data_IF_532431461195
#
_entry.id   IF_532431461195
#
_cell.length_a   1.000
_cell.length_b   1.000
_cell.length_c   1.000
_cell.angle_alpha   90.00
_cell.angle_beta   90.00
_cell.angle_gamma   90.00
#
_symmetry.space_group_name_H-M   'P 1'
#
loop_
_entity.id
_entity.type
_entity.pdbx_description
1 polymer ?
#
# COMPACT_ATOMS: atom_id res chain seq x y z
N UNK A 1 -16.65 -2.56 -15.56
CA UNK A 1 -17.51 -1.67 -14.70
C UNK A 1 -16.69 0.04 -15.05
N UNK A 2 -17.75 1.25 -15.35
CA UNK A 2 -17.24 2.14 -15.78
C UNK A 2 -16.84 2.84 -14.27
N UNK A 3 -15.54 3.56 -13.49
CA UNK A 3 -15.46 4.13 -12.26
C UNK A 3 -16.64 5.10 -12.18
N UNK A 4 -17.03 5.73 -13.17
CA UNK A 4 -17.95 6.88 -12.76
C UNK A 4 -19.46 5.86 -12.16
N UNK A 5 -19.99 5.12 -12.31
CA UNK A 5 -21.40 4.52 -11.66
C UNK A 5 -21.19 3.51 -10.53
N UNK A 6 -19.91 3.12 -10.45
CA UNK A 6 -19.41 2.75 -9.28
C UNK A 6 -19.03 3.89 -8.06
N UNK A 7 -18.44 5.37 -7.97
CA UNK A 7 -18.91 6.75 -7.58
C UNK A 7 -20.55 7.05 -6.96
N UNK A 8 -20.87 6.95 -8.58
CA UNK A 8 -22.58 7.57 -7.76
C UNK A 8 -23.25 6.61 -7.75
N UNK A 9 -23.34 5.32 -7.48
CA UNK A 9 -23.85 4.47 -6.53
C UNK A 9 -22.97 4.57 -4.89
N UNK A 10 -21.76 5.17 -4.75
CA UNK A 10 -21.19 5.26 -3.49
C UNK A 10 -21.21 6.24 -2.75
N UNK A 11 -21.48 7.32 -3.78
CA UNK A 11 -22.10 8.89 -3.48
C UNK A 11 -23.75 8.53 -2.77
N UNK A 12 -24.80 7.83 -3.74
CA UNK A 12 -26.11 7.46 -3.09
C UNK A 12 -26.36 6.93 -1.80
N UNK A 13 -25.24 6.10 -1.38
CA UNK A 13 -25.59 5.27 -0.05
C UNK A 13 -24.99 5.76 0.81
N UNK A 14 -23.52 6.08 0.30
CA UNK A 14 -22.66 7.26 1.92
C UNK A 14 -21.66 8.17 1.31
N UNK A 15 -22.40 9.61 1.46
CA UNK A 15 -22.38 10.30 1.12
C UNK A 15 -21.51 11.04 2.42
N UNK A 16 -21.83 10.80 3.32
CA UNK A 16 -20.83 11.53 4.66
C UNK A 16 -19.57 10.46 4.53
N UNK A 17 -19.59 9.40 4.44
CA UNK A 17 -18.43 8.65 4.38
C UNK A 17 -17.03 8.83 3.06
N UNK A 18 -18.03 9.22 1.89
CA UNK A 18 -16.84 9.55 1.33
C UNK A 18 -16.46 11.40 1.42
N UNK A 19 -17.41 12.14 1.96
CA UNK A 19 -16.34 13.53 2.58
C UNK A 19 -15.56 12.91 3.41
N UNK A 20 -15.80 12.11 4.59
CA UNK A 20 -14.78 11.60 5.31
C UNK A 20 -13.81 11.26 5.13
N UNK A 21 -13.73 10.41 3.88
CA UNK A 21 -12.82 9.80 2.92
C UNK A 21 -12.03 10.80 2.58
N UNK A 22 -12.60 11.68 2.05
CA UNK A 22 -11.79 12.65 1.17
C UNK A 22 -10.75 13.44 2.18
N UNK A 23 -10.49 13.52 3.26
CA UNK A 23 -9.55 13.29 4.56
C UNK A 23 -8.71 12.43 4.23
N UNK A 24 -8.06 12.21 2.74
CA UNK A 24 -7.44 10.76 2.81
C UNK A 24 -6.05 11.37 3.20
N UNK A 25 -5.37 10.41 3.82
CA UNK A 25 -3.74 10.59 4.37
C UNK A 25 -3.43 11.21 3.19
N UNK A 26 -2.45 11.78 2.60
CA UNK A 26 -1.73 12.16 1.44
C UNK A 26 -0.67 11.27 1.64
N UNK A 27 -0.54 10.69 0.60
CA UNK A 27 0.65 9.36 0.40
C UNK A 27 1.81 10.27 0.40
N UNK A 28 2.52 10.17 1.23
CA UNK A 28 3.81 10.72 1.89
C UNK A 28 4.98 9.99 0.22
N UNK A 29 4.78 11.06 -0.78
CA UNK A 29 6.33 10.62 -1.38
C UNK A 29 7.37 10.21 -0.60
N UNK A 30 7.99 8.51 -1.31
CA UNK A 30 8.72 8.28 -0.51
C UNK A 30 10.23 8.11 -0.99
N UNK A 31 11.06 8.63 -0.20
CA UNK A 31 12.25 9.68 -0.57
C UNK A 31 13.31 8.69 0.34
N UNK A 32 14.67 7.63 -0.75
CA UNK A 32 15.49 7.46 -0.02
C UNK A 32 17.26 8.27 -0.05
N UNK A 33 17.90 8.85 0.37
CA UNK A 33 18.56 9.89 -0.04
C UNK A 33 19.79 9.27 -0.48
N UNK A 34 20.00 8.11 -0.86
CA UNK A 34 21.54 7.16 -1.43
C UNK A 34 21.11 5.87 -1.39
N UNK A 35 22.12 4.99 -1.95
CA UNK A 35 21.99 3.73 -1.82
C UNK A 35 22.52 3.10 -0.71
N UNK A 36 21.93 2.56 0.02
CA UNK A 36 22.19 1.52 1.43
C UNK A 36 21.86 2.16 2.43
N UNK A 37 21.28 3.60 2.43
CA UNK A 37 20.72 4.28 3.33
C UNK A 37 19.03 3.64 4.04
N UNK A 38 18.49 3.09 3.79
CA UNK A 38 17.53 2.49 4.26
C UNK A 38 17.03 1.11 3.48
N UNK A 39 16.80 -0.19 4.46
CA UNK A 39 16.77 -1.40 3.36
C UNK A 39 15.13 -1.99 4.03
N UNK A 40 14.41 -2.31 3.27
CA UNK A 40 13.58 -2.98 3.01
C UNK A 40 13.80 -4.92 3.78
N UNK A 41 12.98 -5.02 4.46
CA UNK A 41 13.24 -6.54 4.95
C UNK A 41 11.69 -7.13 5.03
N UNK A 42 10.93 -8.16 4.78
CA UNK A 42 9.64 -8.13 4.48
C UNK A 42 9.93 -9.80 4.71
N UNK A 43 8.36 -10.28 5.06
CA UNK A 43 8.42 -12.27 5.23
C UNK A 43 7.29 -12.62 4.74
N UNK A 44 7.69 -13.54 4.20
CA UNK A 44 6.70 -14.16 3.30
C UNK A 44 6.58 -15.38 3.87
N UNK A 45 5.23 -15.46 4.44
CA UNK A 45 4.88 -16.93 5.38
C UNK A 45 3.57 -17.23 4.94
N UNK A 46 3.50 -17.25 3.80
CA UNK A 46 2.84 -18.62 3.19
C UNK A 46 3.07 -19.65 3.40
N UNK A 47 4.02 -20.33 3.25
CA UNK A 47 4.68 -21.77 3.75
C UNK A 47 4.93 -22.02 5.19
N UNK A 48 4.29 -21.16 6.36
CA UNK A 48 4.47 -21.59 7.17
C UNK A 48 4.22 -22.63 7.91
N UNK A 49 2.71 -23.20 7.50
CA UNK A 49 2.46 -24.45 7.39
C UNK A 49 3.66 -25.96 7.47
N UNK A 50 4.36 -25.46 6.91
CA UNK A 50 5.89 -26.63 6.26
C UNK A 50 7.15 -26.13 6.99
N UNK A 51 6.72 -25.06 7.77
CA UNK A 51 7.77 -24.71 8.69
C UNK A 51 8.77 -23.80 7.99
N UNK A 52 8.59 -23.18 6.40
CA UNK A 52 9.30 -22.26 5.81
C UNK A 52 8.54 -20.93 6.31
N UNK A 53 9.71 -19.94 6.33
CA UNK A 53 9.57 -18.74 5.88
C UNK A 53 10.35 -18.00 5.12
N UNK A 54 10.19 -17.53 4.52
CA UNK A 54 11.25 -16.64 3.26
C UNK A 54 10.85 -15.04 3.73
N UNK A 55 12.82 -15.24 4.29
CA UNK A 55 12.95 -13.27 3.82
C UNK A 55 13.62 -12.49 3.17
N UNK A 56 12.95 -11.30 2.57
CA UNK A 56 13.42 -10.66 1.49
C UNK A 56 14.14 -9.52 2.11
N UNK A 57 14.91 -9.12 1.51
CA UNK A 57 15.77 -7.54 1.76
C UNK A 57 16.29 -7.21 0.55
N UNK A 58 15.77 -5.55 0.70
CA UNK A 58 15.76 -4.93 -0.90
C UNK A 58 15.93 -3.40 -0.18
N UNK A 59 17.25 -3.23 -0.83
CA UNK A 59 17.58 -1.52 -0.23
C UNK A 59 16.30 -0.40 -1.16
N UNK A 60 16.09 0.26 -0.17
CA UNK A 60 15.20 1.29 -0.35
C UNK A 60 15.53 2.81 -1.94
N UNK A 61 16.69 2.55 -1.77
CA UNK A 61 16.95 3.29 -3.38
C UNK A 61 16.26 3.16 -4.07
N UNK A 62 16.47 1.87 -5.02
CA UNK A 62 16.43 1.71 -6.01
C UNK A 62 14.72 1.15 -5.51
N UNK A 63 13.80 1.51 -6.45
CA UNK A 63 12.56 1.38 -6.03
C UNK A 63 11.59 0.58 -6.98
N UNK A 64 12.66 -0.99 -7.21
CA UNK A 64 12.30 -2.03 -7.90
C UNK A 64 11.57 -2.87 -7.64
#
# INVERSE_FOLDING_TARGET
>A
VQRRRARHSLLQIDGLGQVLRKHTITRREYYSPRPNSVWHMDGHHKLIKWGIIIHGFVDGYDRM
#
